data_IF_351924511891
#
_entry.id   IF_351924511891
#
_cell.length_a   1.000
_cell.length_b   1.000
_cell.length_c   1.000
_cell.angle_alpha   90.00
_cell.angle_beta   90.00
_cell.angle_gamma   90.00
#
_symmetry.space_group_name_H-M   'P 1'
#
loop_
_entity.id
_entity.type
_entity.pdbx_description
1 polymer ?
#
# COMPACT_ATOMS: atom_id res chain seq x y z
N UNK A 1 -46.26 8.67 1.29
CA UNK A 1 -45.68 10.07 0.07
C UNK A 1 -44.42 9.57 -0.46
N UNK A 2 -44.40 9.11 -1.93
CA UNK A 2 -43.20 8.74 -2.39
C UNK A 2 -42.67 10.25 -2.96
N UNK A 3 -41.59 10.53 -2.56
CA UNK A 3 -40.77 11.96 -2.89
C UNK A 3 -40.64 12.12 -4.27
N UNK A 4 -41.15 13.62 -4.56
CA UNK A 4 -41.04 14.35 -5.82
C UNK A 4 -39.79 14.86 -5.91
N UNK A 5 -38.71 13.83 -6.61
CA UNK A 5 -37.71 14.69 -7.37
C UNK A 5 -37.39 13.76 -8.08
N UNK A 6 -35.39 13.92 -8.84
CA UNK A 6 -35.08 13.55 -9.54
C UNK A 6 -34.42 11.97 -8.79
N UNK A 7 -35.13 11.29 -9.58
CA UNK A 7 -33.90 9.35 -8.61
C UNK A 7 -32.81 9.46 -9.10
N UNK A 8 -31.77 9.56 -8.79
CA UNK A 8 -30.14 9.13 -9.32
C UNK A 8 -29.83 7.39 -8.55
N UNK A 9 -29.76 7.17 -9.76
CA UNK A 9 -29.58 5.23 -10.01
C UNK A 9 -28.15 5.38 -10.47
N UNK A 10 -27.12 5.19 -9.37
CA UNK A 10 -25.57 4.70 -9.41
C UNK A 10 -25.42 3.15 -9.72
N UNK A 11 -25.14 2.54 -10.58
CA UNK A 11 -24.44 1.14 -11.22
C UNK A 11 -22.72 1.34 -11.17
N UNK A 12 -22.48 -0.01 -10.38
CA UNK A 12 -21.25 0.06 -10.71
C UNK A 12 -21.13 -1.23 -11.53
N UNK A 13 -20.33 -1.83 -11.76
CA UNK A 13 -20.06 -2.36 -13.37
C UNK A 13 -18.51 -3.24 -13.07
N UNK A 14 -18.66 -4.20 -12.43
CA UNK A 14 -17.28 -5.00 -12.80
C UNK A 14 -16.20 -5.37 -14.11
N UNK A 15 -15.41 -5.10 -14.07
CA UNK A 15 -14.73 -5.40 -15.46
C UNK A 15 -15.26 -6.38 -16.46
N UNK A 16 -16.12 -6.71 -16.67
CA UNK A 16 -17.32 -7.04 -17.75
C UNK A 16 -18.13 -6.52 -17.83
N UNK A 17 -17.74 -6.05 -19.72
CA UNK A 17 -18.56 -5.56 -20.78
C UNK A 17 -20.00 -6.27 -20.63
N UNK A 18 -20.93 -6.10 -19.48
CA UNK A 18 -22.39 -6.15 -19.70
C UNK A 18 -22.99 -5.17 -19.90
N UNK A 19 -23.52 -4.68 -21.13
CA UNK A 19 -24.23 -3.70 -21.46
C UNK A 19 -25.79 -3.76 -21.59
N UNK A 20 -25.85 -4.83 -22.24
CA UNK A 20 -26.96 -5.85 -22.25
C UNK A 20 -28.78 -5.34 -21.41
N UNK A 21 -28.11 -5.08 -19.81
CA UNK A 21 -29.22 -4.64 -19.34
C UNK A 21 -29.30 -3.47 -19.53
N UNK A 22 -28.72 -2.52 -19.75
CA UNK A 22 -28.29 -0.84 -19.77
C UNK A 22 -29.19 -0.48 -21.34
N UNK A 23 -29.20 -1.76 -22.77
CA UNK A 23 -29.03 -1.12 -23.87
C UNK A 23 -30.83 -1.23 -23.84
N UNK A 24 -31.71 -2.04 -23.04
CA UNK A 24 -32.82 -1.55 -23.16
C UNK A 24 -33.48 -0.82 -22.24
N UNK A 25 -32.70 -0.84 -21.36
CA UNK A 25 -33.75 0.50 -20.61
C UNK A 25 -32.77 1.90 -21.49
N UNK A 26 -31.83 2.12 -21.69
CA UNK A 26 -31.66 3.11 -22.98
C UNK A 26 -32.61 3.48 -24.13
N UNK A 27 -33.33 2.35 -24.61
CA UNK A 27 -34.29 2.62 -25.84
C UNK A 27 -35.54 3.76 -25.47
N UNK A 28 -35.69 3.21 -23.80
CA UNK A 28 -37.05 4.27 -22.81
C UNK A 28 -36.54 4.45 -21.93
N UNK A 29 -35.58 5.93 -21.69
CA UNK A 29 -35.16 6.07 -20.50
C UNK A 29 -36.69 7.19 -19.61
N UNK A 30 -36.75 7.18 -17.99
CA UNK A 30 -37.49 7.37 -17.86
C UNK A 30 -36.96 9.32 -17.52
N UNK A 31 -38.02 9.89 -17.79
CA UNK A 31 -37.35 11.66 -17.27
C UNK A 31 -36.90 11.95 -15.90
N UNK A 32 -37.17 11.22 -15.36
CA UNK A 32 -37.09 11.81 -13.66
C UNK A 32 -36.04 11.11 -13.31
N UNK A 33 -35.06 10.16 -14.01
CA UNK A 33 -34.33 9.11 -13.31
C UNK A 33 -32.89 9.24 -13.79
N UNK A 34 -32.09 10.14 -13.14
CA UNK A 34 -30.23 10.09 -13.62
C UNK A 34 -29.52 9.20 -13.05
N UNK A 35 -28.92 8.27 -14.36
CA UNK A 35 -28.36 7.38 -13.89
C UNK A 35 -26.69 7.69 -13.96
N UNK A 36 -25.82 7.27 -13.42
CA UNK A 36 -24.41 6.96 -13.22
C UNK A 36 -24.03 5.18 -13.10
N UNK A 37 -23.29 5.16 -14.41
CA UNK A 37 -22.83 4.28 -14.88
C UNK A 37 -21.02 4.34 -14.29
N UNK A 38 -20.82 3.84 -13.20
CA UNK A 38 -19.38 3.27 -12.86
C UNK A 38 -18.36 1.96 -13.53
N UNK A 39 -17.65 2.31 -14.43
CA UNK A 39 -16.91 0.39 -14.73
C UNK A 39 -15.79 0.86 -14.85
N UNK A 40 -15.03 -0.73 -14.74
CA UNK A 40 -13.66 -0.24 -14.96
C UNK A 40 -12.73 0.11 -16.09
N UNK A 41 -11.88 -0.19 -16.77
CA UNK A 41 -11.18 -0.49 -17.69
C UNK A 41 -11.83 -0.80 -19.12
N UNK A 42 -12.76 0.52 -19.81
CA UNK A 42 -12.58 -0.35 -21.30
C UNK A 42 -12.32 0.09 -22.73
N UNK A 43 -12.42 -1.43 -23.44
CA UNK A 43 -11.13 -1.09 -24.58
C UNK A 43 -12.31 0.28 -25.47
N UNK A 44 -11.63 0.81 -26.14
CA UNK A 44 -12.26 1.17 -27.36
C UNK A 44 -13.42 0.67 -28.43
N UNK A 45 -13.24 -0.60 -28.34
CA UNK A 45 -14.35 -1.24 -28.56
C UNK A 45 -15.39 -1.75 -27.64
N UNK A 46 -15.82 -1.60 -26.92
CA UNK A 46 -16.53 -1.87 -25.90
C UNK A 46 -17.80 -1.40 -26.17
N UNK A 47 -18.25 -2.30 -26.05
CA UNK A 47 -20.01 -2.15 -26.49
C UNK A 47 -20.81 -1.16 -25.35
N UNK A 48 -20.24 -1.27 -24.32
CA UNK A 48 -20.58 0.01 -23.24
C UNK A 48 -19.97 0.96 -23.46
N UNK A 49 -19.01 1.13 -23.73
CA UNK A 49 -17.95 2.40 -24.06
C UNK A 49 -18.85 3.50 -25.43
N UNK A 50 -18.89 2.05 -25.80
CA UNK A 50 -19.69 2.67 -27.78
C UNK A 50 -20.80 3.27 -27.50
N UNK A 51 -22.13 2.65 -26.93
CA UNK A 51 -23.06 3.36 -26.05
C UNK A 51 -23.18 4.58 -25.94
N UNK A 52 -22.49 4.61 -24.63
CA UNK A 52 -22.43 6.37 -24.29
C UNK A 52 -21.63 7.19 -24.98
N UNK A 53 -20.87 6.89 -25.97
CA UNK A 53 -20.06 7.87 -26.98
C UNK A 53 -21.06 8.60 -27.85
N UNK A 54 -21.53 7.34 -28.23
CA UNK A 54 -22.75 7.31 -29.72
C UNK A 54 -24.01 8.36 -29.17
N UNK A 55 -24.31 8.50 -28.43
CA UNK A 55 -25.54 9.32 -27.53
C UNK A 55 -25.55 10.69 -27.80
N UNK A 56 -25.80 11.33 -28.34
CA UNK A 56 -26.40 12.79 -27.92
C UNK A 56 -26.73 12.92 -26.37
N UNK A 57 -27.62 12.15 -25.95
CA UNK A 57 -28.29 12.09 -24.42
C UNK A 57 -27.36 11.98 -23.44
N UNK A 58 -26.28 10.96 -23.64
CA UNK A 58 -25.32 10.36 -22.64
C UNK A 58 -23.97 10.96 -22.66
N UNK A 59 -23.34 10.93 -21.26
CA UNK A 59 -22.02 11.59 -21.34
C UNK A 59 -21.21 10.55 -21.17
N UNK A 60 -19.85 10.08 -21.49
CA UNK A 60 -19.14 9.37 -21.23
C UNK A 60 -17.73 10.05 -20.80
N UNK A 61 -17.36 9.88 -19.61
CA UNK A 61 -15.82 11.09 -18.54
C UNK A 61 -14.97 9.88 -18.73
N UNK A 62 -13.93 9.92 -19.19
CA UNK A 62 -12.66 8.83 -18.74
C UNK A 62 -12.17 9.36 -17.67
N UNK A 63 -11.80 8.86 -17.13
CA UNK A 63 -10.65 8.41 -16.01
C UNK A 63 -9.40 7.93 -16.54
N UNK A 64 -8.53 8.62 -16.53
CA UNK A 64 -6.74 7.96 -17.03
C UNK A 64 -6.46 8.08 -15.49
N UNK A 65 -5.15 6.59 -15.20
CA UNK A 65 -4.27 7.22 -14.32
C UNK A 65 -3.56 8.37 -14.10
N UNK A 66 -3.79 8.85 -13.20
CA UNK A 66 -2.78 10.36 -13.07
C UNK A 66 -1.24 9.65 -13.39
N UNK A 67 -0.37 10.55 -14.00
CA UNK A 67 1.20 10.82 -14.41
C UNK A 67 2.06 11.56 -13.16
N UNK A 68 3.26 11.48 -12.86
CA UNK A 68 3.89 11.67 -12.20
C UNK A 68 3.99 13.07 -12.33
N UNK A 69 3.83 13.29 -13.24
CA UNK A 69 3.00 15.30 -14.08
C UNK A 69 2.05 15.52 -13.22
N UNK A 70 1.04 14.88 -13.06
CA UNK A 70 -0.27 15.22 -13.04
C UNK A 70 -0.47 15.23 -11.50
N UNK A 71 0.36 14.66 -10.74
CA UNK A 71 0.38 14.69 -9.36
C UNK A 71 0.97 15.82 -9.11
N UNK A 72 2.11 16.03 -9.77
CA UNK A 72 3.46 16.94 -9.47
C UNK A 72 2.52 18.45 -9.61
N UNK A 73 1.55 18.55 -10.80
CA UNK A 73 0.73 19.86 -10.49
C UNK A 73 -0.20 20.22 -9.45
N UNK A 74 -0.79 18.61 -9.36
CA UNK A 74 -2.27 18.52 -8.30
C UNK A 74 -1.37 19.24 -6.79
N UNK A 75 0.19 18.50 -6.60
CA UNK A 75 0.81 19.35 -5.21
C UNK A 75 0.68 20.84 -5.72
N UNK A 76 1.35 21.61 -6.63
CA UNK A 76 1.53 22.85 -6.62
C UNK A 76 0.21 23.69 -6.41
N UNK A 77 -0.97 23.23 -7.23
CA UNK A 77 -1.75 24.00 -7.39
C UNK A 77 -2.47 23.92 -5.80
N UNK A 78 -2.40 22.80 -5.84
CA UNK A 78 -3.03 22.73 -3.64
C UNK A 78 -2.04 23.59 -3.01
N UNK A 79 -0.41 23.12 -3.18
CA UNK A 79 0.42 24.35 -2.31
C UNK A 79 0.11 26.33 -2.25
N UNK A 80 -0.12 26.26 -3.42
CA UNK A 80 -0.80 27.79 -3.84
C UNK A 80 -2.08 28.24 -3.67
N UNK A 81 -3.13 27.61 -3.57
CA UNK A 81 -4.20 27.74 -2.82
C UNK A 81 -4.21 27.66 -1.18
N UNK A 82 -3.12 27.10 -0.81
CA UNK A 82 -3.16 27.20 0.37
C UNK A 82 -2.06 27.81 1.43
N UNK A 83 -1.32 28.73 0.42
CA UNK A 83 0.01 29.91 0.52
C UNK A 83 0.93 29.11 1.24
N UNK A 84 1.55 27.89 1.07
CA UNK A 84 2.62 27.13 1.55
C UNK A 84 3.62 27.31 -0.01
N UNK A 85 5.00 27.09 -0.05
CA UNK A 85 5.71 26.25 -0.87
C UNK A 85 6.14 25.11 -0.49
N UNK A 86 6.53 24.40 -1.66
CA UNK A 86 6.71 23.33 -1.39
C UNK A 86 8.25 22.99 -2.89
N UNK A 87 9.34 22.60 -2.21
CA UNK A 87 10.35 21.99 -2.91
C UNK A 87 10.26 21.03 -3.63
N UNK A 88 10.96 20.84 -5.07
CA UNK A 88 11.17 19.69 -6.21
C UNK A 88 11.15 18.85 -5.48
N UNK A 89 12.38 18.65 -4.16
CA UNK A 89 12.49 16.93 -3.67
C UNK A 89 11.25 16.83 -2.85
N UNK A 90 10.92 17.76 -2.16
CA UNK A 90 9.58 17.48 -1.10
C UNK A 90 8.59 16.95 -1.55
N UNK A 91 8.35 17.25 -3.10
CA UNK A 91 7.18 17.57 -3.80
C UNK A 91 7.12 15.74 -4.20
N UNK A 92 8.70 15.42 -4.84
CA UNK A 92 8.91 13.74 -5.44
C UNK A 92 8.73 12.64 -4.16
N UNK A 93 9.20 13.42 -3.03
CA UNK A 93 8.77 12.76 -1.71
C UNK A 93 7.10 12.79 -1.57
N UNK A 94 6.68 13.10 -1.53
CA UNK A 94 5.27 13.26 -1.36
C UNK A 94 4.83 11.86 -1.94
N UNK A 95 4.99 11.93 -3.39
CA UNK A 95 4.66 11.10 -4.45
C UNK A 95 5.33 10.07 -4.22
N UNK A 96 6.51 9.64 -3.73
CA UNK A 96 6.59 8.37 -3.22
C UNK A 96 5.72 8.00 -2.16
N UNK A 97 5.65 8.74 -0.86
CA UNK A 97 4.70 8.39 0.11
C UNK A 97 2.92 8.08 -0.41
N UNK A 98 2.70 9.00 -1.49
CA UNK A 98 1.12 8.66 -1.39
C UNK A 98 1.12 7.82 -2.76
N UNK A 99 1.50 7.34 -3.44
CA UNK A 99 2.02 7.04 -5.01
C UNK A 99 1.45 7.99 -5.75
N UNK A 100 0.77 7.82 -6.84
CA UNK A 100 0.12 9.08 -7.63
C UNK A 100 -1.69 9.23 -8.10
N UNK A 101 -2.17 8.51 -6.62
CA UNK A 101 -3.70 8.46 -5.88
C UNK A 101 -3.34 10.35 -5.51
N UNK A 102 -4.54 10.61 -6.10
CA UNK A 102 -4.40 12.05 -5.85
C UNK A 102 -5.46 12.46 -4.62
N UNK A 103 -6.29 11.51 -4.07
CA UNK A 103 -6.90 11.59 -2.89
C UNK A 103 -6.14 11.04 -1.41
N UNK A 104 -5.09 10.36 -2.06
CA UNK A 104 -4.24 10.07 -0.94
C UNK A 104 -2.96 11.30 -0.85
N UNK A 105 -3.08 11.89 -2.07
CA UNK A 105 -2.27 13.33 -2.72
C UNK A 105 -2.45 14.21 -1.16
N UNK A 106 -3.71 14.50 -1.87
CA UNK A 106 -3.97 15.49 -0.98
C UNK A 106 -4.82 15.27 0.57
N UNK A 107 -5.13 14.19 1.26
CA UNK A 107 -4.78 13.38 2.52
C UNK A 107 -3.33 14.25 3.11
N UNK A 108 -2.50 13.67 2.33
CA UNK A 108 -1.12 14.10 3.14
C UNK A 108 -0.93 15.63 3.25
N UNK A 109 -1.28 15.96 1.70
CA UNK A 109 -0.86 17.53 1.79
C UNK A 109 -1.57 18.19 3.01
N UNK A 110 -2.90 17.83 3.35
CA UNK A 110 -3.29 18.44 4.40
C UNK A 110 -2.58 18.00 5.81
N UNK A 111 -2.34 16.78 5.74
CA UNK A 111 -2.12 16.89 7.02
C UNK A 111 0.06 17.51 7.39
N UNK A 112 0.20 17.85 5.93
CA UNK A 112 1.31 18.87 6.14
C UNK A 112 1.19 20.00 5.81
N UNK A 113 0.31 20.69 5.85
CA UNK A 113 -0.60 21.91 5.57
C UNK A 113 -0.96 22.19 7.41
N UNK A 114 -1.67 20.96 7.91
CA UNK A 114 -1.93 21.25 9.30
C UNK A 114 -0.31 21.51 10.35
N UNK A 115 0.37 20.54 9.91
CA UNK A 115 2.01 20.50 10.70
C UNK A 115 2.50 22.43 10.54
N UNK A 116 2.30 22.65 9.57
CA UNK A 116 3.16 24.17 9.07
C UNK A 116 2.26 25.12 9.79
N UNK A 117 0.64 25.05 9.94
CA UNK A 117 0.17 26.51 10.26
C UNK A 117 0.47 27.34 10.80
N UNK A 118 0.87 26.90 12.05
CA UNK A 118 1.45 28.07 13.07
C UNK A 118 2.96 28.50 12.90
N UNK A 119 3.51 27.96 12.05
CA UNK A 119 4.67 28.20 11.72
C UNK A 119 5.32 29.87 10.79
N UNK A 120 5.96 30.64 10.88
CA UNK A 120 6.22 31.99 10.66
C UNK A 120 6.42 31.68 9.15
N UNK A 121 7.38 30.58 8.36
CA UNK A 121 7.78 29.93 7.13
C UNK A 121 6.93 29.07 6.97
N UNK A 122 5.86 29.22 5.99
CA UNK A 122 5.56 28.75 5.30
C UNK A 122 5.83 27.53 4.16
N UNK A 123 7.54 26.99 4.06
CA UNK A 123 7.99 25.96 3.08
C UNK A 123 8.41 24.89 3.89
N UNK A 124 7.76 23.66 2.58
CA UNK A 124 7.91 22.18 2.56
C UNK A 124 9.29 21.83 2.65
N UNK A 125 10.04 21.53 3.37
CA UNK A 125 11.07 20.69 2.41
C UNK A 125 10.89 18.88 2.53
N UNK A 126 12.03 18.73 2.36
CA UNK A 126 11.66 17.09 2.84
C UNK A 126 12.25 16.54 3.91
N UNK A 127 12.27 17.56 5.03
CA UNK A 127 12.22 16.93 6.36
C UNK A 127 11.05 16.97 7.23
N UNK A 128 10.01 17.91 6.38
CA UNK A 128 9.04 18.22 6.87
C UNK A 128 8.08 17.08 6.21
N UNK A 129 8.34 16.57 4.80
CA UNK A 129 7.26 15.66 4.54
C UNK A 129 7.69 14.20 5.40
N UNK A 130 8.91 13.97 5.73
CA UNK A 130 9.69 12.78 6.45
C UNK A 130 8.55 13.01 7.90
N UNK A 131 8.92 13.98 8.59
CA UNK A 131 8.52 14.11 9.59
C UNK A 131 6.67 14.25 9.78
N UNK A 132 5.78 14.26 8.76
CA UNK A 132 4.50 14.50 8.92
C UNK A 132 4.21 13.12 8.40
N UNK A 133 4.47 12.53 7.06
CA UNK A 133 4.13 11.33 6.66
C UNK A 133 4.76 9.96 6.74
N UNK A 134 6.14 10.20 7.10
CA UNK A 134 6.62 8.68 7.34
C UNK A 134 5.29 8.49 8.88
N UNK A 135 4.57 7.75 8.66
CA UNK A 135 4.18 7.28 9.35
C UNK A 135 5.25 6.17 10.14
N UNK A 136 5.95 6.45 11.74
CA UNK A 136 6.43 5.54 11.95
C UNK A 136 6.26 3.66 11.77
N UNK A 137 5.25 3.49 11.56
CA UNK A 137 4.72 2.12 11.51
C UNK A 137 5.34 1.49 10.30
N UNK A 138 5.62 1.90 9.12
CA UNK A 138 6.33 1.45 8.33
C UNK A 138 7.91 1.01 8.03
N UNK A 139 8.70 2.04 9.19
CA UNK A 139 9.87 1.97 9.57
C UNK A 139 10.44 0.82 10.73
N UNK A 140 8.82 1.09 11.55
CA UNK A 140 9.15 0.22 12.35
C UNK A 140 8.61 -1.32 12.19
N UNK A 141 8.08 -1.97 11.36
CA UNK A 141 7.28 -3.05 10.78
C UNK A 141 8.93 -3.20 10.06
N UNK A 142 9.51 -2.51 9.55
CA UNK A 142 10.68 -2.88 9.00
C UNK A 142 12.03 -2.91 10.10
N UNK A 143 11.89 -2.02 11.12
CA UNK A 143 12.78 -2.50 12.04
C UNK A 143 12.63 -3.68 12.50
N UNK A 144 11.17 -4.38 13.08
CA UNK A 144 10.87 -5.53 13.41
C UNK A 144 11.05 -6.42 13.06
N UNK A 145 10.82 -6.46 11.10
CA UNK A 145 11.77 -7.80 10.46
C UNK A 145 12.88 -7.56 10.44
N UNK A 146 14.03 -6.61 10.36
CA UNK A 146 15.07 -6.92 10.68
C UNK A 146 15.83 -7.60 11.77
N UNK A 147 15.31 -6.95 12.92
CA UNK A 147 15.39 -7.73 14.44
C UNK A 147 15.07 -8.60 14.72
N UNK A 148 14.15 -9.20 14.15
CA UNK A 148 13.66 -10.64 14.00
C UNK A 148 14.90 -11.68 13.54
N UNK A 149 14.94 -10.92 12.35
CA UNK A 149 15.82 -11.60 11.68
C UNK A 149 17.05 -11.82 11.68
N UNK A 150 17.54 -11.18 12.46
CA UNK A 150 19.07 -10.85 12.63
C UNK A 150 18.99 -11.03 14.01
N UNK A 151 18.37 -12.09 15.10
CA UNK A 151 18.63 -12.32 16.42
C UNK A 151 18.20 -11.44 17.05
N UNK A 152 17.89 -10.34 16.96
CA UNK A 152 18.22 -9.21 18.11
C UNK A 152 16.99 -9.29 19.14
N UNK A 153 16.76 -9.75 20.14
CA UNK A 153 15.97 -10.06 20.86
C UNK A 153 15.07 -8.56 21.49
N UNK A 154 16.04 -7.71 21.91
CA UNK A 154 15.90 -6.32 22.60
C UNK A 154 14.99 -5.61 21.55
N UNK A 155 15.48 -5.69 20.60
CA UNK A 155 14.96 -5.02 19.09
C UNK A 155 13.55 -5.38 18.88
N UNK A 156 13.39 -6.38 18.75
CA UNK A 156 12.47 -7.10 17.95
C UNK A 156 11.59 -6.66 19.07
N UNK A 157 11.40 -6.88 20.50
CA UNK A 157 10.77 -6.27 21.67
C UNK A 157 10.51 -5.00 21.57
N UNK A 158 10.92 -4.29 21.66
CA UNK A 158 10.81 -2.71 21.44
C UNK A 158 10.18 -2.17 20.16
N UNK A 159 10.46 -2.98 19.19
CA UNK A 159 9.21 -3.03 18.11
C UNK A 159 8.45 -3.50 18.04
N UNK A 160 8.09 -4.52 18.48
CA UNK A 160 6.87 -5.04 18.70
C UNK A 160 5.94 -4.49 19.74
N UNK A 161 6.49 -3.73 20.65
CA UNK A 161 5.85 -3.09 22.03
C UNK A 161 5.26 -1.98 21.04
N UNK A 162 6.12 -0.96 20.14
CA UNK A 162 5.81 0.68 19.73
C UNK A 162 4.99 -0.19 19.01
N UNK A 163 4.53 -0.66 18.07
CA UNK A 163 3.90 -1.21 17.13
C UNK A 163 2.37 -1.68 17.26
N UNK A 164 2.77 -2.70 18.71
CA UNK A 164 1.05 -2.84 19.78
C UNK A 164 0.48 -1.60 19.76
N UNK A 165 1.57 -0.80 20.67
CA UNK A 165 0.63 0.67 21.69
C UNK A 165 0.30 1.52 20.37
N UNK A 166 0.77 1.72 19.01
CA UNK A 166 0.29 2.34 17.74
C UNK A 166 -0.82 1.92 16.81
N UNK A 167 -1.59 0.71 18.09
CA UNK A 167 -2.67 -0.20 17.70
C UNK A 167 -2.74 -1.00 16.38
N UNK A 168 -1.25 -1.28 15.86
CA UNK A 168 -1.59 -2.00 14.59
C UNK A 168 -1.84 -3.43 14.77
N UNK A 169 -2.81 -4.15 13.54
CA UNK A 169 -2.81 -5.16 13.58
C UNK A 169 -2.22 -6.30 13.91
N UNK A 170 -2.19 -7.52 14.47
CA UNK A 170 -1.08 -8.30 14.74
C UNK A 170 -1.34 -8.94 13.08
N UNK A 171 -2.52 -9.27 12.43
CA UNK A 171 -2.09 -10.02 11.25
C UNK A 171 -1.06 -9.50 10.64
N UNK A 172 -1.32 -7.96 10.85
CA UNK A 172 -0.34 -7.19 9.27
C UNK A 172 1.43 -7.46 9.98
N UNK A 173 1.81 -7.58 11.18
CA UNK A 173 2.94 -8.37 11.63
C UNK A 173 2.99 -9.29 11.16
N UNK A 174 2.55 -10.49 11.43
CA UNK A 174 2.54 -11.75 10.56
C UNK A 174 2.67 -11.64 9.21
N UNK A 175 1.97 -10.72 8.68
CA UNK A 175 2.13 -10.75 6.67
C UNK A 175 3.49 -10.12 6.50
N UNK A 176 4.11 -9.25 7.14
CA UNK A 176 5.13 -8.56 7.02
C UNK A 176 6.55 -9.23 7.51
N UNK A 177 6.09 -10.10 8.39
CA UNK A 177 7.76 -10.73 8.46
C UNK A 177 7.35 -12.41 7.48
N UNK A 178 6.28 -12.76 7.45
CA UNK A 178 5.79 -13.65 5.93
C UNK A 178 6.62 -13.11 4.79
N UNK A 179 5.96 -11.94 4.31
CA UNK A 179 6.79 -11.48 3.28
C UNK A 179 8.35 -11.16 3.25
N UNK A 180 8.49 -10.90 4.70
CA UNK A 180 10.34 -11.10 4.75
C UNK A 180 10.84 -12.11 4.33
N UNK A 181 10.26 -13.24 5.23
CA UNK A 181 11.22 -14.74 5.62
C UNK A 181 10.94 -15.02 3.71
N UNK A 182 10.07 -14.92 2.76
CA UNK A 182 9.97 -15.47 1.69
C UNK A 182 11.00 -14.85 0.73
N UNK A 183 11.22 -13.41 1.08
CA UNK A 183 12.91 -12.98 0.00
C UNK A 183 13.84 -13.95 0.11
N UNK A 184 13.97 -14.08 1.66
CA UNK A 184 15.32 -14.46 2.52
C UNK A 184 15.30 -16.26 1.55
N UNK A 185 14.08 -16.70 1.57
CA UNK A 185 14.01 -18.29 1.12
C UNK A 185 14.16 -17.78 -0.67
N UNK A 186 13.57 -16.98 -1.04
CA UNK A 186 13.64 -16.91 -3.11
C UNK A 186 15.31 -16.44 -2.96
N UNK A 187 15.67 -15.93 -2.07
CA UNK A 187 17.72 -15.37 -2.22
C UNK A 187 18.05 -17.04 -2.04
N UNK A 188 18.09 -17.19 -0.49
CA UNK A 188 18.45 -18.90 -0.72
C UNK A 188 18.71 -19.96 -1.73
N UNK A 189 17.41 -19.82 -2.17
CA UNK A 189 17.17 -21.15 -3.45
C UNK A 189 18.09 -20.44 -4.56
N UNK A 190 17.71 -19.34 -4.81
CA UNK A 190 18.71 -18.47 -5.66
C UNK A 190 20.09 -18.67 -5.95
N UNK A 191 20.73 -18.95 -4.94
CA UNK A 191 21.97 -19.28 -4.48
C UNK A 191 22.40 -20.74 -4.53
N UNK A 192 21.04 -21.49 -4.16
CA UNK A 192 21.54 -22.99 -4.37
C UNK A 192 21.49 -23.43 -5.23
N UNK A 193 20.71 -22.96 -6.40
CA UNK A 193 20.89 -22.62 -8.05
C UNK A 193 21.92 -22.50 -8.77
N UNK A 194 22.86 -22.48 -8.00
CA UNK A 194 24.30 -21.23 -8.76
C UNK A 194 24.34 -20.44 -8.60
N UNK A 195 23.47 -19.20 -8.70
CA UNK A 195 23.36 -17.75 -8.39
C UNK A 195 24.27 -17.26 -7.38
N UNK A 196 25.07 -15.88 -7.72
CA UNK A 196 25.63 -15.69 -6.50
C UNK A 196 24.84 -14.65 -6.28
N UNK A 197 25.32 -14.27 -4.68
CA UNK A 197 24.33 -13.44 -3.96
C UNK A 197 23.75 -12.44 -4.30
N UNK A 198 24.79 -11.23 -5.29
CA UNK A 198 24.60 -10.06 -5.53
C UNK A 198 23.78 -10.15 -6.74
N UNK A 199 23.49 -11.34 -7.61
CA UNK A 199 22.49 -11.72 -8.83
C UNK A 199 21.49 -11.91 -8.21
N UNK A 200 21.43 -12.88 -6.79
CA UNK A 200 20.51 -13.57 -5.84
C UNK A 200 19.03 -12.45 -5.78
N UNK A 201 19.92 -11.11 -5.54
CA UNK A 201 19.19 -10.20 -4.57
C UNK A 201 19.06 -9.19 -5.30
N UNK A 202 19.17 -9.28 -6.57
CA UNK A 202 18.88 -8.15 -7.96
C UNK A 202 17.51 -8.52 -8.43
N UNK A 203 17.45 -9.84 -8.60
CA UNK A 203 16.30 -10.79 -8.83
C UNK A 203 14.98 -10.49 -8.16
N UNK A 204 15.45 -10.10 -7.08
CA UNK A 204 14.00 -10.01 -6.18
C UNK A 204 13.10 -8.44 -6.76
N UNK A 205 11.72 -9.07 -6.55
CA UNK A 205 10.89 -7.26 -6.46
C UNK A 205 10.47 -6.98 -5.63
N UNK A 206 10.41 -5.66 -5.07
CA UNK A 206 11.02 -5.13 -5.11
C UNK A 206 12.27 -5.34 -4.93
N UNK A 207 13.80 -4.52 -5.12
CA UNK A 207 14.92 -5.19 -5.41
C UNK A 207 15.55 -4.91 -3.92
N UNK A 208 16.44 -4.41 -3.42
CA UNK A 208 17.01 -4.71 -1.63
C UNK A 208 17.26 -3.15 -1.97
N UNK A 209 17.15 -2.39 -1.17
CA UNK A 209 17.83 -0.83 -0.81
C UNK A 209 19.20 -1.13 -0.22
N UNK A 210 19.70 -0.07 -0.82
CA UNK A 210 21.48 0.25 -1.41
C UNK A 210 21.82 -0.51 0.39
N UNK A 211 21.34 0.99 1.31
CA UNK A 211 21.87 1.29 2.52
C UNK A 211 21.42 -0.41 3.09
N UNK A 212 20.32 -1.53 2.76
CA UNK A 212 19.70 -2.48 3.45
C UNK A 212 20.80 -3.76 3.18
N UNK A 213 21.80 -3.89 2.20
CA UNK A 213 22.32 -5.28 1.81
C UNK A 213 23.28 -5.62 2.68
N UNK A 214 24.27 -4.67 3.39
CA UNK A 214 24.47 -5.47 4.31
C UNK A 214 23.92 -6.31 5.66
N UNK A 215 23.05 -5.84 5.51
CA UNK A 215 21.61 -6.45 7.05
C UNK A 215 21.41 -7.95 5.97
N UNK A 216 21.03 -7.38 5.08
CA UNK A 216 20.28 -8.53 4.67
C UNK A 216 21.38 -9.81 3.82
N UNK A 217 22.32 -9.60 3.68
CA UNK A 217 23.63 -10.52 3.58
C UNK A 217 24.02 -11.02 4.81
N UNK A 218 24.39 -10.53 5.38
CA UNK A 218 24.04 -10.63 7.52
C UNK A 218 22.74 -12.03 7.44
N UNK A 219 21.72 -11.92 7.42
CA UNK A 219 20.41 -12.56 7.49
C UNK A 219 20.36 -13.60 6.40
N UNK A 220 20.87 -13.94 5.20
CA UNK A 220 20.78 -15.02 4.31
C UNK A 220 21.72 -15.76 5.04
N UNK A 221 23.11 -15.56 5.52
CA UNK A 221 23.67 -16.07 6.22
C UNK A 221 23.79 -16.46 7.10
N UNK A 222 22.85 -16.26 8.42
CA UNK A 222 21.97 -16.59 9.73
C UNK A 222 20.98 -17.77 8.82
N UNK A 223 20.45 -17.32 8.06
CA UNK A 223 19.13 -18.25 8.11
C UNK A 223 19.71 -19.42 6.84
N UNK A 224 19.76 -20.99 7.22
CA UNK A 224 19.79 -21.80 6.23
C UNK A 224 18.70 -22.35 5.74
N UNK A 225 18.65 -23.10 5.15
CA UNK A 225 17.37 -23.05 4.01
C UNK A 225 16.19 -23.81 5.03
N UNK A 226 16.28 -25.26 5.34
CA UNK A 226 15.07 -25.84 6.19
C UNK A 226 14.78 -24.79 7.47
N UNK A 227 15.98 -24.05 8.07
CA UNK A 227 15.58 -22.79 8.97
C UNK A 227 14.06 -21.78 8.41
N UNK A 228 14.80 -20.97 7.21
CA UNK A 228 13.79 -20.55 6.59
C UNK A 228 12.51 -21.20 6.21
N UNK A 229 12.23 -22.60 5.97
CA UNK A 229 11.03 -23.25 5.61
C UNK A 229 10.40 -23.56 6.28
N UNK A 230 11.51 -23.62 7.89
CA UNK A 230 10.34 -24.17 9.22
C UNK A 230 9.48 -22.65 9.98
N UNK A 231 10.44 -21.67 9.65
CA UNK A 231 9.72 -20.45 10.06
C UNK A 231 8.90 -19.40 8.89
N UNK A 232 8.37 -19.96 7.93
CA UNK A 232 7.63 -19.82 6.78
C UNK A 232 6.57 -20.88 7.78
N UNK A 233 6.51 -21.94 7.29
CA UNK A 233 5.33 -23.04 8.29
C UNK A 233 5.03 -22.17 9.55
N UNK A 234 6.08 -21.60 10.81
CA UNK A 234 5.26 -21.25 11.99
C UNK A 234 4.56 -19.68 12.16
N UNK A 235 4.87 -18.74 10.45
CA UNK A 235 4.23 -17.85 10.36
C UNK A 235 2.47 -18.38 9.08
N UNK A 236 2.72 -19.15 8.81
CA UNK A 236 1.38 -19.37 7.88
C UNK A 236 0.43 -19.88 9.42
N UNK A 237 1.12 -21.16 10.18
CA UNK A 237 0.43 -21.91 11.13
C UNK A 237 -0.15 -20.54 11.87
N UNK A 238 0.60 -19.71 12.57
CA UNK A 238 0.14 -18.19 13.36
C UNK A 238 -0.92 -17.39 12.59
N UNK A 239 -0.84 -17.26 11.21
CA UNK A 239 -2.01 -16.50 10.60
C UNK A 239 -3.49 -17.04 10.72
N UNK A 240 -3.28 -18.42 10.28
CA UNK A 240 -4.47 -19.60 10.40
C UNK A 240 -4.97 -19.02 11.90
N UNK A 241 -4.06 -19.51 12.73
CA UNK A 241 -4.55 -19.22 14.48
C UNK A 241 -5.36 -17.71 14.42
N UNK A 242 -4.23 -16.76 14.22
CA UNK A 242 -5.19 -15.21 14.18
C UNK A 242 -6.55 -15.35 13.83
N UNK A 243 -6.84 -16.35 12.25
CA UNK A 243 -7.90 -15.51 11.84
C UNK A 243 -9.13 -16.69 12.54
N UNK A 244 -8.81 -18.15 12.82
CA UNK A 244 -9.52 -18.46 14.11
C UNK A 244 -9.94 -18.13 15.57
N UNK A 245 -9.13 -17.71 16.32
CA UNK A 245 -8.93 -16.86 16.93
C UNK A 245 -8.13 -15.61 17.44
N UNK A 246 -9.10 -14.26 16.92
CA UNK A 246 -8.81 -12.82 16.86
C UNK A 246 -8.51 -12.58 17.98
N UNK A 247 -9.12 -12.99 19.52
CA UNK A 247 -8.91 -12.35 20.80
C UNK A 247 -7.78 -12.88 20.93
N UNK A 248 -6.98 -13.77 20.36
CA UNK A 248 -5.76 -14.15 21.08
C UNK A 248 -4.17 -13.67 19.48
N UNK A 249 -4.95 -13.07 19.24
CA UNK A 249 -4.53 -12.27 18.09
C UNK A 249 -2.63 -11.57 18.29
N UNK A 250 -2.78 -10.92 19.26
CA UNK A 250 -1.65 -9.93 20.21
C UNK A 250 -0.80 -11.17 20.47
N UNK A 251 -1.13 -12.11 21.49
CA UNK A 251 -0.53 -13.17 22.17
C UNK A 251 0.26 -13.90 21.30
N UNK A 252 -0.35 -14.60 19.82
CA UNK A 252 0.27 -15.64 18.67
C UNK A 252 1.42 -14.97 17.99
N UNK A 253 1.16 -13.50 17.48
CA UNK A 253 2.02 -12.49 17.31
C UNK A 253 3.04 -12.44 17.80
N UNK A 254 3.16 -12.26 19.30
CA UNK A 254 4.06 -12.20 19.88
C UNK A 254 5.22 -13.23 20.15
N UNK A 255 4.42 -14.64 20.33
CA UNK A 255 5.18 -15.58 20.22
C UNK A 255 5.70 -15.70 18.79
N UNK A 256 5.24 -15.84 17.82
CA UNK A 256 5.65 -15.56 16.47
C UNK A 256 7.13 -15.32 16.69
N UNK A 257 7.33 -14.17 16.89
CA UNK A 257 8.43 -12.75 17.04
C UNK A 257 9.45 -13.43 17.91
N UNK A 258 9.05 -14.00 19.00
CA UNK A 258 9.98 -14.86 20.06
C UNK A 258 10.87 -15.95 19.21
N UNK A 259 9.62 -16.92 19.06
CA UNK A 259 10.02 -17.99 18.10
C UNK A 259 11.19 -17.71 17.18
N UNK A 260 10.93 -16.50 16.38
CA UNK A 260 11.48 -16.68 14.96
C UNK A 260 12.85 -16.19 15.39
N UNK A 261 13.23 -14.80 16.72
CA UNK A 261 13.84 -14.19 17.36
C UNK A 261 15.31 -15.10 17.71
N UNK A 262 14.42 -16.15 18.19
CA UNK A 262 14.98 -17.21 18.95
C UNK A 262 15.80 -18.25 17.70
N UNK A 263 15.33 -18.80 16.72
CA UNK A 263 15.45 -19.53 15.92
C UNK A 263 16.98 -18.79 14.71
N UNK A 264 16.96 -17.47 15.05
CA UNK A 264 17.95 -16.95 14.51
C UNK A 264 19.16 -16.83 15.28
N UNK A 265 19.28 -17.32 16.20
CA UNK A 265 20.72 -17.48 17.12
C UNK A 265 20.78 -18.71 17.68
N UNK A 266 20.34 -19.88 17.17
CA UNK A 266 20.50 -20.89 16.61
C UNK A 266 21.07 -21.62 15.47
#
# INVERSE_FOLDING_TARGET
>A
MLAEGVKTVRINLSDTDKAGCLEDYFKEPTKDTFIIVKSGKLSPRSKLRNLFEKSSDFVSIPFYENTIKDANNFIENYASKNNFSISSEAKYKVIVFSGQDSSIIETNLELINLYIYDKEEKKVDTDIVEKVLSSDKPIEMKNLCNSVALGSMDDAFFCLNKLTANGTNPILIVNSLSSFFQRIYTTILAINSGKNLNQAMNDLKPPIFFKEKDNFIKQVKLWRLHKVERALAILNEGETDIKKSPELAQIISSNIVLRLTAAALR
#
